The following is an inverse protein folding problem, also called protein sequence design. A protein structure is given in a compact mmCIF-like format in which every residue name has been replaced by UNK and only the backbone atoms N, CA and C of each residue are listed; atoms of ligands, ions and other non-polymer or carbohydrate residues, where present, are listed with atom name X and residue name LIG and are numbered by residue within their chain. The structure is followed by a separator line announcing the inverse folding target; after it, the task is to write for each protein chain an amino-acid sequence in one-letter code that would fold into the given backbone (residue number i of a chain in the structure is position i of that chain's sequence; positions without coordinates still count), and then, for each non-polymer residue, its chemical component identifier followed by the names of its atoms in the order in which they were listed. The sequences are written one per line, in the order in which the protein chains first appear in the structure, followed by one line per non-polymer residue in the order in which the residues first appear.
data_IF_545538916698
#
_entry.id   IF_545538916698
#
_cell.length_a   1.000
_cell.length_b   1.000
_cell.length_c   1.000
_cell.angle_alpha   90.00
_cell.angle_beta   90.00
_cell.angle_gamma   90.00
#
_symmetry.space_group_name_H-M   'P 1'
#
loop_
_entity.id
_entity.type
_entity.pdbx_description
1 polymer ?
#
# COMPACT_ATOMS: atom_id res chain seq x y z
N UNK A 1 20.68 23.78 2.51
CA UNK A 1 19.14 23.62 2.94
C UNK A 1 18.62 23.29 1.46
N UNK A 2 18.32 21.86 1.57
CA UNK A 2 17.62 21.12 0.43
C UNK A 2 16.28 20.86 1.17
N UNK A 3 15.22 22.25 0.39
CA UNK A 3 13.69 21.96 0.13
C UNK A 3 13.20 20.84 0.06
N UNK A 4 12.73 19.60 0.87
CA UNK A 4 11.71 18.63 0.12
C UNK A 4 10.98 19.36 -0.06
N UNK A 5 10.60 19.71 -1.24
CA UNK A 5 8.87 19.86 -1.99
C UNK A 5 8.35 18.66 -2.17
N UNK A 6 7.72 18.47 -0.54
CA UNK A 6 6.71 17.46 0.01
C UNK A 6 5.43 17.53 -1.10
N UNK A 7 5.37 17.70 -2.58
CA UNK A 7 4.15 17.40 -2.95
C UNK A 7 3.30 16.18 -2.75
N UNK A 8 1.85 16.68 -2.82
CA UNK A 8 1.12 15.40 -2.27
C UNK A 8 1.62 14.11 -2.89
N UNK A 9 1.64 13.49 -1.61
CA UNK A 9 2.02 12.32 -2.58
C UNK A 9 1.29 11.00 -1.90
N UNK A 10 0.30 9.88 -2.23
CA UNK A 10 0.32 9.08 -1.07
C UNK A 10 0.92 8.45 -0.46
N UNK A 11 0.50 8.00 0.85
CA UNK A 11 1.48 7.27 1.76
C UNK A 11 0.82 5.56 0.80
N UNK A 12 1.85 4.54 1.11
CA UNK A 12 1.84 3.36 0.72
C UNK A 12 2.45 2.68 1.23
N UNK A 13 1.64 1.54 2.12
CA UNK A 13 2.17 0.70 2.92
C UNK A 13 2.38 -0.79 2.26
N UNK A 14 2.85 -1.56 2.88
CA UNK A 14 2.45 -2.97 3.01
C UNK A 14 2.01 -4.01 3.98
N UNK A 15 1.05 -4.52 3.90
CA UNK A 15 1.05 -5.13 5.53
C UNK A 15 1.53 -6.52 5.06
N UNK A 16 2.53 -7.11 5.72
CA UNK A 16 2.58 -8.30 5.90
C UNK A 16 2.50 -9.39 7.24
N UNK A 17 2.49 -10.49 6.72
CA UNK A 17 2.80 -11.51 8.36
C UNK A 17 4.07 -11.96 8.53
N UNK A 18 4.69 -12.46 9.31
CA UNK A 18 6.27 -13.15 9.40
C UNK A 18 6.16 -14.16 8.11
N UNK A 19 7.03 -14.31 7.76
CA UNK A 19 7.22 -15.23 6.42
C UNK A 19 6.47 -15.47 4.77
N UNK A 20 6.13 -14.16 4.96
CA UNK A 20 5.59 -14.25 3.43
C UNK A 20 6.07 -14.50 2.43
N UNK A 21 5.91 -15.48 1.64
CA UNK A 21 7.03 -15.47 0.20
C UNK A 21 6.90 -14.52 -0.48
N UNK A 22 5.72 -13.98 -0.34
CA UNK A 22 5.62 -12.74 -2.00
C UNK A 22 5.56 -11.40 -1.43
N UNK A 23 6.39 -11.02 -0.02
CA UNK A 23 6.30 -9.67 0.55
C UNK A 23 7.52 -8.99 -0.50
N UNK A 24 8.72 -9.83 -0.69
CA UNK A 24 9.88 -9.14 -1.94
C UNK A 24 9.40 -8.48 -3.02
N UNK A 25 8.58 -9.75 -3.59
CA UNK A 25 8.01 -9.59 -4.88
C UNK A 25 6.82 -8.12 -4.72
N UNK A 26 6.53 -8.44 -3.86
CA UNK A 26 4.88 -6.94 -3.79
C UNK A 26 5.21 -6.02 -3.63
N UNK A 27 6.55 -5.68 -2.73
CA UNK A 27 7.40 -4.43 -2.86
C UNK A 27 8.23 -4.35 -3.89
N UNK A 28 8.84 -4.86 -4.52
CA UNK A 28 9.72 -4.44 -5.92
C UNK A 28 8.43 -3.88 -6.99
N UNK A 29 7.26 -4.96 -7.14
CA UNK A 29 6.14 -4.46 -7.99
C UNK A 29 5.44 -2.93 -7.84
N UNK A 30 5.35 -3.06 -6.26
CA UNK A 30 4.64 -1.55 -5.71
C UNK A 30 6.08 -0.16 -6.48
N UNK A 31 7.37 -0.28 -6.24
CA UNK A 31 8.45 0.20 -6.59
C UNK A 31 8.38 0.58 -7.85
N UNK A 32 8.03 -0.64 -8.84
CA UNK A 32 8.07 -0.41 -10.22
C UNK A 32 6.92 0.53 -10.76
N UNK A 33 6.03 0.02 -9.71
CA UNK A 33 4.67 0.97 -10.61
C UNK A 33 4.53 2.76 -10.01
N UNK A 34 5.32 2.94 -8.86
CA UNK A 34 5.87 4.11 -8.19
C UNK A 34 6.32 4.96 -9.61
N UNK A 35 7.71 4.47 -9.74
CA UNK A 35 8.40 4.70 -10.78
C UNK A 35 8.09 4.92 -12.13
N UNK A 36 7.31 4.12 -12.55
CA UNK A 36 6.22 4.31 -13.68
C UNK A 36 5.37 5.48 -13.87
N UNK A 37 5.00 5.91 -13.10
CA UNK A 37 4.11 6.83 -12.36
C UNK A 37 4.58 7.92 -12.40
N UNK A 38 5.83 8.27 -12.57
CA UNK A 38 6.67 9.57 -11.77
C UNK A 38 6.63 9.43 -10.26
N UNK A 39 6.55 8.84 -9.52
CA UNK A 39 6.15 9.00 -8.00
C UNK A 39 7.04 8.32 -7.16
N UNK A 40 8.34 7.79 -7.71
CA UNK A 40 9.79 6.93 -7.47
C UNK A 40 10.21 7.72 -5.61
N UNK A 41 9.58 8.53 -5.81
CA UNK A 41 9.97 9.40 -4.41
C UNK A 41 9.43 9.53 -3.32
N UNK A 42 8.23 8.30 -3.28
CA UNK A 42 7.35 7.92 -2.37
C UNK A 42 7.93 6.51 -2.11
N UNK A 43 8.44 6.68 -0.33
CA UNK A 43 8.83 5.76 0.30
C UNK A 43 7.04 4.75 0.50
N UNK A 44 7.99 3.27 0.07
CA UNK A 44 6.90 2.24 0.80
C UNK A 44 7.32 1.39 2.07
N UNK A 45 6.30 1.65 2.99
CA UNK A 45 6.36 1.83 4.49
C UNK A 45 6.10 -0.25 4.52
N UNK A 46 6.72 -0.63 5.01
CA UNK A 46 6.31 -2.24 5.25
C UNK A 46 5.91 -2.60 6.79
N UNK A 47 5.49 -3.06 7.32
CA UNK A 47 4.57 -3.31 8.60
C UNK A 47 4.25 -5.14 8.45
N UNK A 48 4.96 -5.56 9.84
CA UNK A 48 4.41 -7.25 9.94
C UNK A 48 3.29 -7.20 11.17
N UNK A 49 2.16 -7.91 10.37
CA UNK A 49 1.45 -8.11 11.03
C UNK A 49 0.96 -9.56 12.21
N UNK A 50 1.04 -9.44 13.00
CA UNK A 50 1.83 -10.50 14.18
C UNK A 50 0.46 -11.27 14.83
N UNK A 51 -0.72 -10.60 15.21
CA UNK A 51 -1.64 -10.46 16.22
C UNK A 51 -3.05 -10.55 15.20
N UNK A 52 -3.71 -11.64 15.63
CA UNK A 52 -4.94 -11.35 15.36
C UNK A 52 -5.95 -10.18 15.03
N UNK A 53 -5.97 -9.83 16.67
CA UNK A 53 -6.30 -8.16 17.31
C UNK A 53 -6.05 -7.04 16.18
N UNK A 54 -4.60 -7.23 15.77
CA UNK A 54 -3.84 -6.05 14.66
C UNK A 54 -4.35 -6.44 13.31
N UNK A 55 -4.36 -7.94 12.96
CA UNK A 55 -5.39 -7.95 11.75
C UNK A 55 -6.71 -7.64 11.19
N UNK A 56 -7.49 -7.48 12.36
CA UNK A 56 -9.07 -7.04 12.75
C UNK A 56 -8.69 -5.34 13.12
N UNK A 57 -7.86 -4.87 13.64
CA UNK A 57 -8.17 -3.30 13.62
C UNK A 57 -7.47 -3.03 11.98
N UNK A 58 -6.54 -3.51 11.43
CA UNK A 58 -6.60 -3.12 10.26
C UNK A 58 -6.71 -3.60 8.82
N UNK A 59 -8.64 -4.32 9.26
CA UNK A 59 -9.16 -4.67 8.10
C UNK A 59 -8.17 -5.96 7.14
N UNK A 60 -7.45 -6.79 8.09
CA UNK A 60 -5.88 -7.14 7.35
C UNK A 60 -6.77 -8.44 6.75
N UNK A 61 -7.22 -8.87 5.32
CA UNK A 61 -8.05 -10.13 5.02
C UNK A 61 -6.29 -10.85 4.16
N UNK A 62 -5.20 -10.56 4.51
CA UNK A 62 -4.33 -12.09 4.13
C UNK A 62 -3.44 -10.94 3.99
N UNK A 63 -1.89 -11.68 4.09
CA UNK A 63 -1.10 -11.26 3.43
C UNK A 63 -0.63 -11.03 1.29
N UNK A 64 0.12 -10.65 0.85
CA UNK A 64 0.06 -9.27 1.25
C UNK A 64 -0.71 -8.46 0.94
N UNK A 65 -1.20 -6.91 2.13
CA UNK A 65 -1.79 -6.16 1.64
C UNK A 65 -1.42 -5.06 1.51
N UNK A 66 -1.79 -4.02 0.36
CA UNK A 66 -1.31 -3.08 -0.07
C UNK A 66 -2.15 -1.91 0.24
N UNK A 67 -2.06 -1.54 1.49
CA UNK A 67 -2.82 0.19 1.99
C UNK A 67 -2.00 1.31 0.97
N UNK A 68 -2.82 2.29 0.32
CA UNK A 68 -2.65 3.31 -0.02
C UNK A 68 -4.09 4.38 0.62
N UNK A 69 -3.07 5.45 1.42
CA UNK A 69 -3.53 6.43 2.24
C UNK A 69 -4.17 5.93 3.21
N UNK A 70 -3.80 4.12 3.69
CA UNK A 70 -4.67 3.26 4.64
C UNK A 70 -5.86 2.77 3.96
N UNK A 71 -6.02 2.70 2.59
CA UNK A 71 -7.08 2.27 2.26
C UNK A 71 -6.29 0.75 1.37
N UNK A 72 -6.81 -0.17 1.54
CA UNK A 72 -6.88 -1.52 0.34
C UNK A 72 -7.96 -1.05 -0.22
N UNK A 73 -7.34 -1.17 -1.34
CA UNK A 73 -7.91 -1.05 -2.70
C UNK A 73 -8.63 -1.90 -3.39
N UNK A 74 -8.15 -3.15 -2.78
CA UNK A 74 -8.73 -4.88 -3.19
C UNK A 74 -10.04 -5.13 -2.17
N UNK A 75 -10.13 -4.42 -0.87
CA UNK A 75 -11.08 -5.11 0.30
C UNK A 75 -12.12 -5.55 -0.15
N UNK A 76 -12.37 -6.68 -0.19
CA UNK A 76 -13.65 -7.34 -0.40
C UNK A 76 -14.91 -6.68 0.90
N UNK A 77 -16.22 -6.24 0.11
CA UNK A 77 -17.42 -5.92 0.56
C UNK A 77 -17.84 -6.61 2.15
N UNK A 78 -17.15 -7.76 2.77
CA UNK A 78 -17.17 -8.60 3.70
C UNK A 78 -15.68 -9.23 4.01
N UNK A 79 -14.45 -8.37 4.77
CA UNK A 79 -13.55 -8.69 4.70
C UNK A 79 -13.19 -9.68 5.83
N UNK A 80 -12.89 -10.70 5.98
CA UNK A 80 -12.44 -11.54 6.99
C UNK A 80 -11.33 -11.50 6.97
N UNK A 81 -11.01 -10.87 8.16
CA UNK A 81 -9.47 -10.38 8.95
C UNK A 81 -8.94 -11.96 9.44
N UNK A 82 -7.76 -12.14 8.98
CA UNK A 82 -6.91 -13.12 9.12
C UNK A 82 -5.49 -13.05 8.90
N UNK A 83 -4.38 -13.77 9.71
CA UNK A 83 -3.15 -14.16 9.79
C UNK A 83 -3.39 -15.16 8.93
N UNK A 84 -3.39 -14.82 7.51
CA UNK A 84 -3.23 -16.11 6.48
C UNK A 84 -2.79 -15.26 5.15
N UNK A 85 -2.25 -15.99 4.31
CA UNK A 85 -1.93 -15.13 2.81
C UNK A 85 -3.08 -15.07 1.86
N UNK A 86 -3.15 -13.33 1.03
CA UNK A 86 -4.20 -13.23 0.63
C UNK A 86 -3.86 -13.82 -1.10
N UNK A 87 -5.17 -14.28 -1.71
CA UNK A 87 -4.66 -14.85 -2.79
C UNK A 87 -5.21 -14.29 -3.97
N UNK A 88 -4.32 -13.79 -4.56
CA UNK A 88 -5.20 -12.38 -5.44
C UNK A 88 -5.19 -13.54 -6.62
N UNK A 89 -6.37 -13.46 -7.71
CA UNK A 89 -6.16 -14.11 -8.92
C UNK A 89 -5.51 -13.37 -10.19
N UNK A 90 -4.57 -13.93 -10.21
CA UNK A 90 -3.35 -13.33 -10.98
C UNK A 90 -2.16 -14.50 -11.34
N UNK A 91 -1.65 -14.72 -12.50
CA UNK A 91 -0.23 -16.27 -12.38
C UNK A 91 0.49 -16.22 -11.25
N UNK A 92 1.01 -15.14 -10.59
CA UNK A 92 1.72 -14.84 -9.81
C UNK A 92 1.67 -14.66 -8.17
N UNK A 93 0.26 -14.58 -8.11
CA UNK A 93 -0.60 -14.71 -6.88
C UNK A 93 -0.26 -13.08 -6.41
N UNK A 94 0.30 -12.24 -7.46
CA UNK A 94 0.37 -10.55 -7.27
C UNK A 94 -0.93 -9.55 -7.41
N UNK A 95 -0.87 -8.89 -6.88
CA UNK A 95 -2.48 -7.91 -7.44
C UNK A 95 -2.20 -7.31 -8.83
N UNK A 96 -3.04 -7.31 -9.86
CA UNK A 96 -2.44 -7.16 -11.25
C UNK A 96 -2.32 -5.97 -11.32
N UNK A 97 -1.30 -5.26 -12.36
CA UNK A 97 -0.60 -4.54 -12.33
C UNK A 97 -1.39 -2.72 -13.10
N UNK A 98 -2.26 -3.33 -13.77
CA UNK A 98 -2.75 -2.23 -13.96
C UNK A 98 -3.76 -1.51 -12.70
N UNK A 99 -4.59 -2.60 -12.33
CA UNK A 99 -5.30 -2.33 -11.28
C UNK A 99 -4.44 -1.32 -10.25
N UNK A 100 -2.46 -1.90 -9.60
CA UNK A 100 -1.91 -1.35 -9.12
C UNK A 100 -1.85 0.56 -9.57
N UNK A 101 -1.71 0.45 -10.57
CA UNK A 101 -1.64 1.59 -11.23
C UNK A 101 -2.76 2.47 -11.10
N UNK A 102 -3.36 2.03 -11.71
CA UNK A 102 -4.62 3.02 -11.49
C UNK A 102 -5.06 2.96 -9.99
N UNK A 103 -5.06 2.40 -9.04
CA UNK A 103 -5.22 2.87 -7.80
C UNK A 103 -4.38 3.81 -7.16
N UNK A 104 -2.87 3.71 -7.61
CA UNK A 104 -1.96 4.74 -7.31
C UNK A 104 -2.42 6.02 -8.08
N UNK A 105 -2.34 6.15 -9.10
CA UNK A 105 -2.22 7.19 -9.47
C UNK A 105 -4.37 8.18 -9.22
N UNK A 106 -4.98 7.35 -9.40
CA UNK A 106 -6.22 7.75 -8.76
C UNK A 106 -6.02 8.50 -7.25
N UNK A 107 -5.12 7.81 -5.88
CA UNK A 107 -4.76 8.57 -5.17
C UNK A 107 -3.72 9.19 -5.19
N UNK A 108 -2.93 9.83 -6.09
CA UNK A 108 -2.54 10.95 -6.37
C UNK A 108 -2.93 11.89 -7.05
N UNK A 109 -4.00 11.50 -7.83
CA UNK A 109 -4.96 12.98 -7.85
C UNK A 109 -5.75 13.34 -7.53
N UNK A 110 -6.32 12.85 -5.85
CA UNK A 110 -6.95 12.45 -5.27
C UNK A 110 -6.65 13.32 -3.82
N UNK A 111 -5.15 13.29 -3.14
CA UNK A 111 -4.22 13.50 -2.09
C UNK A 111 -4.58 15.42 -1.99
N UNK A 112 -4.95 15.99 -1.32
CA UNK A 112 -5.47 16.96 -1.33
C UNK A 112 -3.56 17.70 -0.83
N UNK A 113 -3.61 18.93 -1.22
CA UNK A 113 -1.90 19.08 -0.83
C UNK A 113 -2.28 19.25 0.53
N UNK A 114 -1.99 18.60 1.74
CA UNK A 114 -1.74 18.83 2.95
C UNK A 114 -0.62 20.20 3.41
N UNK A 115 -1.49 21.51 3.33
CA UNK A 115 -0.76 22.79 3.60
C UNK A 115 -1.10 22.50 5.15
N UNK A 116 0.40 22.30 5.84
CA UNK A 116 0.39 22.74 7.69
C UNK A 116 0.31 24.40 7.39
N UNK A 117 -0.39 24.80 8.52
CA UNK A 117 0.09 26.35 8.51
C UNK A 117 1.21 26.50 9.72
N UNK A 118 2.03 27.16 9.35
CA UNK A 118 3.01 27.40 10.58
C UNK A 118 3.00 28.34 11.36
N UNK A 119 2.99 27.90 12.65
CA UNK A 119 2.61 28.76 14.00
C UNK A 119 3.47 29.13 14.26
N UNK A 120 3.36 31.13 14.01
CA UNK A 120 4.70 31.80 14.40
C UNK A 120 5.24 31.42 15.43
#
# INVERSE_FOLDING_TARGET
MTYTDARPAPQVELLVIAGCPHRTLTEALVRVMLDQLGLGHIAVRTSVIDTPAEALRLGFSGSPTILIDGIDPWLPRRPQPAIACRLYPTTDGLPDRQELAAALHAAAVTTPRRQSPQTA
#
